data_IF_711997435653
#
_entry.id   IF_711997435653
#
_cell.length_a   1.000
_cell.length_b   1.000
_cell.length_c   1.000
_cell.angle_alpha   90.00
_cell.angle_beta   90.00
_cell.angle_gamma   90.00
#
_symmetry.space_group_name_H-M   'P 1'
#
loop_
_entity.id
_entity.type
_entity.pdbx_description
1 polymer ?
#
# COMPACT_ATOMS: atom_id res chain seq x y z
N UNK A 1 -16.65 -23.38 -5.79
CA UNK A 1 -17.99 -23.26 -4.92
C UNK A 1 -17.63 -21.50 -4.66
N UNK A 2 -19.36 -21.04 -5.15
CA UNK A 2 -19.42 -20.03 -4.72
C UNK A 2 -20.69 -19.72 -3.97
N UNK A 3 -20.37 -18.29 -2.96
CA UNK A 3 -21.48 -18.57 -1.57
C UNK A 3 -22.39 -17.53 -2.25
N UNK A 4 -23.19 -17.69 -1.59
CA UNK A 4 -24.69 -17.40 -1.92
C UNK A 4 -25.40 -15.79 -1.54
N UNK A 5 -24.44 -15.28 -1.89
CA UNK A 5 -24.63 -13.50 -0.99
C UNK A 5 -24.21 -12.87 -2.61
N UNK A 6 -24.15 -13.49 -3.77
CA UNK A 6 -24.17 -12.29 -4.55
C UNK A 6 -23.03 -10.96 -4.73
N UNK A 7 -22.21 -10.61 -3.75
CA UNK A 7 -22.10 -9.23 -3.62
C UNK A 7 -20.38 -9.60 -3.09
N UNK A 8 -19.25 -9.76 -3.77
CA UNK A 8 -18.03 -9.56 -3.54
C UNK A 8 -17.86 -10.13 -5.17
N UNK A 9 -17.90 -8.83 -6.03
CA UNK A 9 -17.26 -8.93 -6.92
C UNK A 9 -15.37 -9.96 -7.11
N UNK A 10 -15.61 -11.51 -7.60
CA UNK A 10 -14.34 -12.22 -7.15
C UNK A 10 -12.91 -12.06 -7.63
N UNK A 11 -12.11 -11.05 -7.20
CA UNK A 11 -10.59 -11.49 -7.38
C UNK A 11 -9.88 -9.98 -7.74
N UNK A 12 -9.37 -9.11 -7.00
CA UNK A 12 -8.53 -8.19 -7.87
C UNK A 12 -7.21 -7.93 -7.10
N UNK A 13 -7.34 -7.68 -5.54
CA UNK A 13 -6.37 -6.95 -4.44
C UNK A 13 -6.47 -8.26 -3.18
N UNK A 14 -6.21 -9.13 -3.47
CA UNK A 14 -5.58 -10.50 -3.00
C UNK A 14 -3.51 -10.65 -3.01
N UNK A 15 -3.19 -9.92 -1.61
CA UNK A 15 -1.49 -9.61 -1.37
C UNK A 15 -1.23 -11.12 -1.77
N UNK A 16 -0.62 -11.65 -2.52
CA UNK A 16 0.37 -13.20 -2.18
C UNK A 16 1.79 -13.06 -1.76
N UNK A 17 2.21 -11.71 -2.23
CA UNK A 17 3.60 -11.61 -2.43
C UNK A 17 4.10 -9.62 -1.70
N UNK A 18 4.65 -9.75 -0.60
CA UNK A 18 5.55 -8.37 -0.54
C UNK A 18 6.93 -8.36 -0.49
N UNK A 19 7.79 -7.29 -1.37
CA UNK A 19 9.06 -7.14 -1.26
C UNK A 19 9.44 -5.35 -1.05
N UNK A 20 10.35 -4.96 -0.22
CA UNK A 20 10.94 -3.78 -0.04
C UNK A 20 12.51 -4.14 0.34
N UNK A 21 12.95 -3.10 -0.72
CA UNK A 21 14.40 -2.84 -1.00
C UNK A 21 14.73 -1.75 -1.00
N UNK A 22 16.17 -1.38 -1.01
CA UNK A 22 16.72 -0.01 -1.31
C UNK A 22 17.27 -0.07 -2.49
N UNK A 23 16.78 0.59 -3.69
CA UNK A 23 17.06 0.56 -4.67
C UNK A 23 18.71 1.07 -5.16
N UNK A 24 19.63 1.10 -6.29
CA UNK A 24 20.94 1.63 -6.26
C UNK A 24 21.16 3.27 -6.27
N UNK A 25 19.99 4.02 -6.80
CA UNK A 25 19.10 5.31 -7.10
C UNK A 25 19.11 5.64 -5.33
N UNK A 26 19.43 4.85 -4.59
CA UNK A 26 19.05 5.42 -3.46
C UNK A 26 17.59 5.25 -2.58
N UNK A 27 16.60 4.92 -3.90
CA UNK A 27 15.30 5.18 -3.17
C UNK A 27 14.70 3.61 -3.18
N UNK A 28 13.54 4.37 -2.09
CA UNK A 28 12.62 2.85 -1.88
C UNK A 28 12.28 2.35 -2.96
N UNK A 29 12.38 1.17 -2.58
CA UNK A 29 11.17 -0.01 -3.89
C UNK A 29 10.46 -0.60 -3.24
N UNK A 30 9.09 -0.83 -2.92
CA UNK A 30 8.25 -1.70 -2.71
C UNK A 30 7.58 -2.59 -3.68
N UNK A 31 7.67 -3.62 -3.84
CA UNK A 31 7.08 -4.61 -5.23
C UNK A 31 5.82 -5.43 -4.31
N UNK A 32 4.77 -5.10 -4.74
CA UNK A 32 3.61 -5.76 -4.39
C UNK A 32 2.68 -6.69 -5.20
N UNK A 33 2.50 -7.84 -5.46
CA UNK A 33 1.87 -8.95 -6.07
C UNK A 33 1.02 -9.33 -5.88
N UNK A 34 -0.40 -9.57 -6.55
CA UNK A 34 -1.67 -9.30 -5.89
C UNK A 34 -1.60 -11.26 -6.78
N UNK A 35 -2.69 -12.08 -6.26
CA UNK A 35 -3.00 -13.40 -6.34
C UNK A 35 -3.51 -13.70 -7.77
N UNK A 36 -4.58 -12.22 -8.56
CA UNK A 36 -4.87 -12.39 -9.72
C UNK A 36 -4.60 -11.08 -10.29
N UNK A 37 -4.87 -11.20 -11.81
CA UNK A 37 -4.62 -9.63 -12.51
C UNK A 37 -5.54 -8.71 -12.43
N UNK A 38 -4.85 -8.00 -12.03
CA UNK A 38 -6.12 -6.45 -11.77
C UNK A 38 -5.52 -5.58 -12.86
N UNK A 39 -6.56 -4.13 -12.46
CA UNK A 39 -5.80 -2.96 -13.35
C UNK A 39 -6.10 -1.62 -12.40
N UNK A 40 -6.00 -0.30 -12.53
CA UNK A 40 -5.68 1.08 -12.09
C UNK A 40 -7.30 1.22 -11.60
N UNK A 41 -8.22 0.83 -12.46
CA UNK A 41 -9.27 1.35 -12.66
C UNK A 41 -10.02 0.42 -11.86
N UNK A 42 -9.39 -0.92 -11.07
CA UNK A 42 -10.14 -1.51 -10.55
C UNK A 42 -10.07 -1.17 -8.80
N UNK A 43 -9.22 -0.04 -8.65
CA UNK A 43 -9.57 0.98 -7.52
C UNK A 43 -10.52 1.91 -7.25
N UNK A 44 -11.00 2.32 -8.58
CA UNK A 44 -12.17 3.25 -8.73
C UNK A 44 -13.55 2.60 -8.17
N UNK A 45 -14.07 3.76 -7.71
CA UNK A 45 -14.89 3.37 -6.60
C UNK A 45 -16.30 3.89 -7.04
N UNK A 46 -17.55 3.53 -6.95
CA UNK A 46 -18.75 4.23 -7.76
C UNK A 46 -19.66 4.60 -6.65
N UNK A 47 -19.16 4.39 -5.44
CA UNK A 47 -19.44 4.65 -4.15
C UNK A 47 -18.63 5.03 -2.97
N UNK A 48 -18.34 5.35 -2.14
CA UNK A 48 -17.52 5.66 -0.92
C UNK A 48 -16.08 5.91 -1.26
N UNK A 49 -15.04 5.21 -0.60
CA UNK A 49 -13.73 5.69 -0.92
C UNK A 49 -13.20 4.97 -1.79
N UNK A 50 -12.10 5.54 -2.60
CA UNK A 50 -11.42 5.22 -3.99
C UNK A 50 -10.33 4.10 -3.19
N UNK A 51 -10.30 2.57 -4.01
CA UNK A 51 -9.47 2.30 -3.54
C UNK A 51 -7.85 2.27 -3.34
N UNK A 52 -7.09 1.67 -3.24
CA UNK A 52 -5.57 1.98 -2.17
C UNK A 52 -4.65 1.01 -2.40
N UNK A 53 -3.50 1.55 -2.82
CA UNK A 53 -2.56 -0.38 -2.23
C UNK A 53 -1.77 1.08 -1.71
N UNK A 54 -1.57 0.55 -0.12
CA UNK A 54 -0.52 1.11 0.35
C UNK A 54 0.45 0.28 1.39
N UNK A 55 1.65 1.41 1.35
CA UNK A 55 2.85 0.65 2.26
C UNK A 55 2.39 1.27 3.69
N UNK A 56 2.64 0.65 4.67
CA UNK A 56 2.16 1.55 6.07
C UNK A 56 4.10 1.36 6.54
N UNK A 57 4.22 2.52 6.95
CA UNK A 57 5.51 2.31 7.42
C UNK A 57 5.81 2.77 9.11
N UNK A 58 5.71 1.88 9.87
CA UNK A 58 6.57 2.27 10.99
C UNK A 58 8.52 2.50 11.34
N UNK A 59 8.78 3.55 11.78
CA UNK A 59 10.04 4.13 11.79
C UNK A 59 10.44 3.36 13.28
N UNK A 60 12.02 2.92 12.98
CA UNK A 60 12.69 2.19 14.13
C UNK A 60 12.69 0.96 14.50
N UNK A 61 13.25 0.66 15.24
CA UNK A 61 13.06 -1.36 15.56
C UNK A 61 12.20 -1.57 16.84
N UNK A 62 11.68 -1.03 17.32
CA UNK A 62 10.07 -1.68 18.18
C UNK A 62 9.15 -2.37 16.74
N UNK A 63 8.81 -3.03 17.77
CA UNK A 63 7.83 -4.19 16.47
C UNK A 63 6.04 -2.81 16.78
N UNK A 64 5.41 -3.31 15.55
CA UNK A 64 4.24 -2.55 15.91
C UNK A 64 3.46 -3.45 16.65
N UNK A 65 2.92 -2.47 18.06
CA UNK A 65 1.65 -3.26 18.46
C UNK A 65 0.63 -2.68 18.14
N UNK A 66 -0.40 -3.00 17.29
CA UNK A 66 -1.68 -1.85 17.16
C UNK A 66 -1.60 -0.03 16.75
N UNK A 67 -0.43 -0.26 16.97
CA UNK A 67 -0.17 1.41 16.72
C UNK A 67 -0.57 1.55 15.28
N UNK A 68 -0.84 3.26 14.94
CA UNK A 68 -0.93 4.12 14.01
C UNK A 68 0.59 3.71 13.04
N UNK A 69 0.56 3.63 11.58
CA UNK A 69 1.68 3.66 11.21
C UNK A 69 2.31 5.06 11.26
N UNK A 70 3.59 5.54 10.95
CA UNK A 70 4.13 6.72 11.04
C UNK A 70 4.02 7.72 9.80
N UNK A 71 4.35 6.48 8.82
CA UNK A 71 3.57 7.14 7.46
C UNK A 71 2.65 6.33 6.22
N UNK A 72 2.19 6.29 5.62
CA UNK A 72 1.64 6.24 4.63
C UNK A 72 2.38 6.44 2.73
N UNK A 73 2.60 5.03 2.01
CA UNK A 73 2.99 5.17 0.89
C UNK A 73 1.67 5.08 0.01
N UNK A 74 0.60 5.66 -0.55
CA UNK A 74 -0.32 4.87 -0.90
C UNK A 74 0.05 5.21 -2.64
N UNK A 75 -0.54 4.30 -3.27
CA UNK A 75 -0.96 4.08 -4.51
C UNK A 75 -2.45 4.26 -4.49
N UNK A 76 -2.87 5.63 -5.90
CA UNK A 76 -4.69 5.31 -5.96
C UNK A 76 -4.91 5.64 -7.63
N UNK A 77 -6.12 5.17 -7.97
CA UNK A 77 -6.61 5.54 -9.45
C UNK A 77 -5.74 6.89 -9.74
N UNK A 78 -4.69 7.21 -10.87
CA UNK A 78 -4.85 8.57 -10.99
C UNK A 78 -6.35 9.20 -12.37
N UNK A 79 -5.53 10.10 -12.65
CA UNK A 79 -6.95 10.97 -13.71
C UNK A 79 -7.61 10.18 -14.93
N UNK A 80 -6.88 9.46 -15.28
CA UNK A 80 -7.35 8.86 -16.98
C UNK A 80 -7.37 7.23 -16.14
N UNK A 81 -7.61 7.05 -15.14
CA UNK A 81 -7.98 5.48 -15.14
C UNK A 81 -7.03 4.35 -15.12
N UNK A 82 -6.13 4.83 -16.28
CA UNK A 82 -5.58 3.44 -16.76
C UNK A 82 -3.71 3.50 -16.16
N UNK A 83 -3.39 4.80 -14.93
CA UNK A 83 -2.12 4.63 -14.32
C UNK A 83 -2.26 4.77 -12.56
N UNK A 84 -1.50 4.49 -12.48
CA UNK A 84 -1.62 4.47 -10.41
C UNK A 84 -0.93 5.83 -10.10
N UNK A 85 -1.04 7.04 -9.71
CA UNK A 85 -0.43 8.01 -8.56
C UNK A 85 -0.26 7.54 -7.46
N UNK A 86 0.80 7.81 -6.57
CA UNK A 86 1.54 7.95 -5.43
C UNK A 86 1.61 8.91 -4.82
N UNK A 87 1.55 8.57 -3.49
CA UNK A 87 2.16 9.84 -2.66
C UNK A 87 2.79 9.18 -1.32
N UNK A 88 3.75 10.43 -0.90
CA UNK A 88 3.67 9.50 0.64
C UNK A 88 3.38 10.31 1.89
N UNK A 89 2.55 10.15 2.51
CA UNK A 89 1.60 10.77 3.61
C UNK A 89 2.70 10.71 5.54
N UNK A 90 2.30 11.44 6.02
CA UNK A 90 2.85 11.13 7.39
C UNK A 90 1.39 11.63 8.52
N UNK A 91 1.48 10.48 8.66
CA UNK A 91 0.30 10.01 9.80
C UNK A 91 0.40 10.54 10.94
N UNK A 92 -0.45 11.73 11.31
CA UNK A 92 -1.07 12.18 12.94
C UNK A 92 -2.26 12.07 13.71
N UNK A 93 -2.08 11.64 14.75
CA UNK A 93 -2.96 11.18 15.62
C UNK A 93 -4.27 12.09 15.77
N UNK A 94 -5.33 11.64 15.31
CA UNK A 94 -6.63 12.55 15.42
C UNK A 94 -6.92 13.47 14.22
N UNK A 95 -5.87 13.25 13.07
CA UNK A 95 -6.36 14.51 12.02
C UNK A 95 -5.87 13.50 10.98
N UNK A 96 -6.30 14.04 9.71
CA UNK A 96 -5.99 13.60 8.05
C UNK A 96 -4.87 13.79 8.23
N UNK A 97 -4.08 12.52 7.51
CA UNK A 97 -2.65 12.41 7.40
C UNK A 97 -2.04 13.62 6.21
N UNK A 98 -1.10 13.87 6.47
CA UNK A 98 -0.12 15.52 5.56
C UNK A 98 0.28 14.65 4.46
N UNK A 99 -0.13 15.04 3.37
CA UNK A 99 0.83 14.74 2.07
C UNK A 99 2.76 15.21 1.99
N UNK A 100 3.40 14.60 2.57
CA UNK A 100 4.52 15.13 2.44
C UNK A 100 5.64 15.38 1.28
N UNK A 101 5.33 14.11 0.65
CA UNK A 101 6.46 13.94 -0.68
C UNK A 101 5.56 13.07 -1.67
N UNK A 102 6.37 13.26 -3.03
CA UNK A 102 5.63 12.26 -4.21
C UNK A 102 6.38 11.18 -4.46
N UNK A 103 5.41 10.12 -4.61
CA UNK A 103 6.15 8.69 -4.93
C UNK A 103 5.21 8.38 -6.15
N UNK A 104 6.23 7.87 -6.80
CA UNK A 104 5.59 6.93 -8.05
C UNK A 104 5.02 5.58 -7.90
N UNK A 105 4.34 5.55 -8.93
CA UNK A 105 3.85 3.83 -8.78
C UNK A 105 3.86 3.23 -10.58
N UNK A 106 4.54 2.17 -10.55
CA UNK A 106 4.06 1.50 -11.89
C UNK A 106 3.39 0.06 -11.65
N UNK A 107 3.09 -0.71 -12.76
CA UNK A 107 2.51 -1.47 -12.90
C UNK A 107 3.25 -2.78 -14.01
N UNK A 108 4.37 -3.18 -13.41
CA UNK A 108 5.49 -3.66 -14.67
C UNK A 108 4.48 -5.14 -15.08
N UNK A 109 3.59 -5.40 -14.33
CA UNK A 109 2.70 -6.71 -14.85
C UNK A 109 1.29 -6.88 -14.48
N UNK A 110 0.64 -7.77 -14.85
CA UNK A 110 -0.47 -8.17 -15.04
C UNK A 110 -1.21 -7.57 -13.16
N UNK A 111 -0.07 -8.49 -12.31
CA UNK A 111 -0.26 -9.09 -11.23
C UNK A 111 0.06 -8.04 -10.35
N UNK A 112 1.54 -7.19 -10.69
CA UNK A 112 2.46 -6.44 -9.64
C UNK A 112 2.99 -5.30 -9.91
N UNK A 113 2.63 -4.16 -9.01
CA UNK A 113 2.56 -3.01 -8.40
C UNK A 113 4.19 -2.34 -7.95
N UNK A 114 4.58 -1.57 -8.00
CA UNK A 114 5.96 -1.11 -7.41
C UNK A 114 5.88 0.59 -7.15
N UNK A 115 6.19 0.50 -6.05
CA UNK A 115 5.81 1.90 -5.77
C UNK A 115 7.89 1.90 -5.41
N UNK A 116 8.00 3.41 -5.63
CA UNK A 116 9.40 4.23 -5.47
C UNK A 116 9.32 5.41 -4.73
N UNK A 117 9.87 5.73 -3.58
CA UNK A 117 9.99 6.80 -2.84
C UNK A 117 11.39 7.02 -2.33
N UNK A 118 11.73 8.35 -1.97
CA UNK A 118 12.96 8.76 -1.21
C UNK A 118 12.70 8.57 -0.07
N UNK A 119 14.31 7.61 0.58
CA UNK A 119 14.24 7.52 2.38
C UNK A 119 13.70 8.80 2.96
N UNK A 120 14.23 10.02 2.41
CA UNK A 120 14.28 11.28 2.81
C UNK A 120 13.19 11.70 3.16
N UNK A 121 11.60 11.05 2.54
CA UNK A 121 10.74 11.38 2.43
C UNK A 121 9.98 10.41 3.86
N UNK A 122 10.82 10.00 4.53
CA UNK A 122 10.34 9.13 6.28
C UNK A 122 11.26 9.64 7.01
N UNK A 123 12.12 10.78 7.04
CA UNK A 123 12.93 11.79 7.60
C UNK A 123 14.03 10.78 7.71
N UNK A 124 14.60 9.84 6.85
CA UNK A 124 16.16 9.05 6.68
C UNK A 124 16.49 8.22 7.98
N UNK A 125 15.21 7.21 8.18
CA UNK A 125 15.78 6.10 9.51
C UNK A 125 16.24 4.80 8.78
N UNK A 126 17.07 4.84 9.72
CA UNK A 126 17.57 3.69 10.04
C UNK A 126 17.10 1.98 9.17
N UNK A 127 15.89 1.50 9.90
CA UNK A 127 15.55 0.65 10.15
C UNK A 127 13.72 1.44 9.46
N UNK A 128 13.64 0.34 8.59
CA UNK A 128 11.92 0.61 8.27
C UNK A 128 11.40 -0.71 9.23
N UNK A 129 9.90 -0.45 9.62
CA UNK A 129 8.99 -1.58 9.27
C UNK A 129 7.93 -1.64 8.62
N UNK A 130 7.34 -2.92 7.58
CA UNK A 130 6.44 -2.10 7.08
C UNK A 130 5.37 -3.61 7.00
N UNK A 131 4.50 -3.24 6.32
CA UNK A 131 2.84 -3.98 5.97
C UNK A 131 2.74 -3.35 4.65
N UNK A 132 1.99 -3.74 3.42
CA UNK A 132 0.89 -3.58 2.67
C UNK A 132 -0.28 -4.26 3.07
N UNK A 133 -1.24 -3.10 2.43
CA UNK A 133 -2.61 -2.59 2.60
C UNK A 133 -3.11 -2.76 1.32
N UNK A 134 -4.29 -3.65 0.48
CA UNK A 134 -4.41 -3.11 -0.27
C UNK A 134 -6.35 -3.03 -0.29
N UNK A 135 -7.02 -2.35 -0.80
CA UNK A 135 -8.19 -2.03 -0.74
C UNK A 135 -8.64 -1.44 -1.60
N UNK A 136 -10.14 -2.52 -2.18
CA UNK A 136 -10.80 -2.14 -3.03
C UNK A 136 -11.66 -0.65 -2.88
N UNK A 137 -12.28 -0.56 -4.33
CA UNK A 137 -12.81 0.82 -4.00
C UNK A 137 -14.61 0.24 -3.44
N UNK A 138 -14.70 1.29 -2.64
CA UNK A 138 -15.66 1.33 -1.79
C UNK A 138 -15.50 0.44 -0.18
N UNK A 139 -14.62 0.26 -0.34
CA UNK A 139 -14.00 -0.81 1.20
C UNK A 139 -13.75 0.35 2.42
N UNK A 140 -15.40 0.26 3.07
CA UNK A 140 -15.37 1.11 4.30
C UNK A 140 -15.17 0.43 5.47
N UNK A 141 -15.14 -0.99 4.95
CA UNK A 141 -14.63 -1.97 6.83
C UNK A 141 -13.77 -2.84 6.63
N UNK A 142 -13.00 -3.15 8.17
CA UNK A 142 -11.53 -3.98 8.08
C UNK A 142 -12.02 -5.07 7.16
N UNK A 143 -12.83 -5.82 6.83
CA UNK A 143 -12.92 -6.65 6.11
C UNK A 143 -12.52 -6.94 4.92
N UNK A 144 -12.76 -6.21 4.06
CA UNK A 144 -12.41 -5.82 2.80
C UNK A 144 -11.32 -5.05 2.57
N UNK A 145 -9.97 -5.25 3.52
CA UNK A 145 -8.75 -4.90 3.59
C UNK A 145 -7.98 -6.43 3.37
N UNK A 146 -6.99 -6.20 2.30
CA UNK A 146 -5.69 -7.58 2.83
C UNK A 146 -4.70 -6.69 3.08
N UNK A 147 -4.08 -7.23 4.04
CA UNK A 147 -2.57 -7.12 4.59
C UNK A 147 -1.63 -8.25 4.10
N UNK A 148 0.01 -7.69 3.61
CA UNK A 148 0.95 -8.26 3.56
C UNK A 148 2.13 -8.20 4.29
N UNK A 149 3.17 -8.57 5.42
CA UNK A 149 2.36 -9.82 5.76
C UNK A 149 1.23 -9.43 6.83
N UNK A 150 0.32 -11.03 6.79
CA UNK A 150 -0.80 -10.74 7.64
C UNK A 150 -1.13 -10.05 8.52
N UNK A 151 -2.22 -9.08 9.05
CA UNK A 151 -1.57 -8.55 10.06
C UNK A 151 -2.23 -8.85 11.85
N UNK A 152 -1.18 -8.74 12.76
CA UNK A 152 -0.60 -8.14 13.16
C UNK A 152 1.53 -8.02 12.27
N UNK A 153 1.40 -8.69 11.53
CA UNK A 153 2.89 -9.03 11.55
C UNK A 153 3.13 -7.75 10.88
N UNK A 154 4.60 -7.90 10.52
CA UNK A 154 5.28 -6.18 9.87
C UNK A 154 6.58 -6.95 9.38
N UNK A 155 6.91 -7.07 8.07
CA UNK A 155 8.22 -6.78 7.86
C UNK A 155 9.34 -5.68 8.10
N UNK A 156 10.56 -6.19 8.23
CA UNK A 156 12.09 -5.49 8.87
C UNK A 156 12.94 -5.08 7.66
N UNK A 157 13.12 -4.18 7.41
CA UNK A 157 14.28 -3.65 6.22
C UNK A 157 15.14 -2.67 7.13
N UNK A 158 16.79 -3.04 6.90
CA UNK A 158 17.68 -2.11 7.32
C UNK A 158 18.13 -1.19 6.08
N UNK A 159 18.09 0.43 6.03
CA UNK A 159 18.41 1.60 5.08
C UNK A 159 19.23 2.33 5.19
N UNK A 160 20.22 1.65 6.23
CA UNK A 160 21.94 1.86 6.36
C UNK A 160 22.79 2.06 4.97
#
# INVERSE_FOLDING_TARGET
MRDAAGDVGQGGLDLTRVSVGRAPDGRIRASVTMGAPWAPRDLLADSGPPGSVCLRAWLGGRRPSASQPDYLVCATVGANNERLKASVFHERPGRLPERVAAASATKPTARTAVLRFGQSALGRPAVLRFAIEAAPGGCQRLACLDTAPDAPRSARLALR
#
